data_IF_881155123699
#
_entry.id   IF_881155123699
#
_cell.length_a   1.000
_cell.length_b   1.000
_cell.length_c   1.000
_cell.angle_alpha   90.00
_cell.angle_beta   90.00
_cell.angle_gamma   90.00
#
_symmetry.space_group_name_H-M   'P 1'
#
loop_
_entity.id
_entity.type
_entity.pdbx_description
1 polymer ?
#
# COMPACT_ATOMS: atom_id res chain seq x y z
N UNK A 1 -10.04 -15.15 -37.18
CA UNK A 1 -9.01 -14.93 -37.00
C UNK A 1 -9.46 -15.09 -35.33
N UNK A 2 -8.01 -16.59 -35.63
CA UNK A 2 -8.05 -17.07 -33.80
C UNK A 2 -7.11 -16.26 -33.06
N UNK A 3 -7.55 -15.19 -32.01
CA UNK A 3 -7.23 -13.93 -31.35
C UNK A 3 -6.05 -14.77 -30.09
N UNK A 4 -4.81 -14.94 -31.02
CA UNK A 4 -3.12 -15.51 -29.84
C UNK A 4 -3.78 -14.80 -28.32
N UNK A 5 -4.28 -15.12 -27.52
CA UNK A 5 -4.26 -15.11 -26.10
C UNK A 5 -2.66 -14.87 -25.50
N UNK A 6 -2.44 -13.85 -24.97
CA UNK A 6 -0.60 -14.37 -23.95
C UNK A 6 -1.52 -14.84 -22.57
N UNK A 7 -0.64 -15.94 -22.84
CA UNK A 7 -1.12 -16.62 -21.41
C UNK A 7 -0.30 -16.45 -20.33
N UNK A 8 -1.15 -16.35 -19.10
CA UNK A 8 -0.72 -16.13 -17.92
C UNK A 8 -0.11 -17.80 -17.50
N UNK A 9 0.58 -16.90 -16.12
CA UNK A 9 1.54 -18.03 -15.38
C UNK A 9 1.00 -18.68 -14.59
N UNK A 10 -0.44 -18.99 -14.71
CA UNK A 10 -1.42 -19.68 -14.11
C UNK A 10 -3.09 -18.97 -14.14
N UNK A 11 -3.92 -20.22 -13.78
CA UNK A 11 -5.30 -19.88 -14.18
C UNK A 11 -5.75 -18.77 -13.19
N UNK A 12 -6.48 -17.57 -14.04
CA UNK A 12 -7.09 -16.52 -13.41
C UNK A 12 -7.93 -16.92 -12.10
N UNK A 13 -8.25 -16.23 -10.81
CA UNK A 13 -9.21 -16.26 -10.29
C UNK A 13 -10.71 -15.53 -10.55
N UNK A 14 -11.58 -15.50 -10.51
CA UNK A 14 -12.70 -15.19 -10.89
C UNK A 14 -13.98 -15.34 -9.18
N UNK A 15 -13.98 -13.87 -8.80
CA UNK A 15 -14.25 -14.13 -7.45
C UNK A 15 -15.95 -14.23 -7.79
N UNK A 16 -16.62 -14.07 -8.97
CA UNK A 16 -18.08 -14.67 -9.15
C UNK A 16 -18.40 -15.76 -8.79
N UNK A 17 -17.11 -16.59 -9.19
CA UNK A 17 -17.35 -18.33 -9.95
C UNK A 17 -16.84 -18.81 -8.37
N UNK A 18 -16.60 -18.40 -7.74
CA UNK A 18 -16.10 -18.98 -6.18
C UNK A 18 -17.11 -18.82 -4.59
N UNK A 19 -17.12 -19.97 -4.58
CA UNK A 19 -18.54 -19.92 -3.09
C UNK A 19 -17.91 -19.02 -1.99
N UNK A 20 -18.51 -17.92 -1.44
CA UNK A 20 -18.81 -17.12 -0.63
C UNK A 20 -18.42 -17.38 0.01
N UNK A 21 -17.05 -17.35 1.20
CA UNK A 21 -16.73 -17.97 2.73
C UNK A 21 -17.29 -16.47 3.59
N UNK A 22 -18.23 -16.37 4.24
CA UNK A 22 -18.55 -15.88 5.35
C UNK A 22 -17.91 -16.10 6.98
N UNK A 23 -17.30 -15.04 7.15
CA UNK A 23 -16.80 -14.95 8.49
C UNK A 23 -17.23 -16.41 10.06
N UNK A 24 -15.93 -16.50 10.38
CA UNK A 24 -16.59 -17.32 11.14
C UNK A 24 -16.95 -17.37 12.69
N UNK A 25 -18.06 -17.28 13.58
CA UNK A 25 -18.04 -16.49 14.74
C UNK A 25 -16.78 -16.97 15.88
N UNK A 26 -16.31 -15.93 16.24
CA UNK A 26 -15.53 -16.70 17.30
C UNK A 26 -15.48 -16.93 18.52
N UNK A 27 -15.02 -18.31 18.26
CA UNK A 27 -15.17 -19.33 19.32
C UNK A 27 -14.34 -19.09 20.79
N UNK A 28 -14.42 -19.69 21.73
CA UNK A 28 -13.40 -18.84 23.47
C UNK A 28 -12.42 -19.91 22.79
N UNK A 29 -12.15 -20.81 22.59
CA UNK A 29 -10.42 -21.88 21.98
C UNK A 29 -10.07 -20.94 21.29
N UNK A 30 -10.57 -20.15 20.10
CA UNK A 30 -9.52 -19.37 19.16
C UNK A 30 -9.62 -17.70 19.69
N UNK A 31 -10.58 -17.40 20.44
CA UNK A 31 -10.26 -16.91 21.06
C UNK A 31 -9.06 -16.32 21.86
N UNK A 32 -8.76 -17.64 23.08
CA UNK A 32 -7.80 -17.37 24.08
C UNK A 32 -6.60 -18.05 23.41
N UNK A 33 -6.44 -18.83 21.92
CA UNK A 33 -5.37 -18.59 20.98
C UNK A 33 -4.84 -17.22 20.84
N UNK A 34 -5.73 -16.12 20.62
CA UNK A 34 -5.78 -14.82 19.67
C UNK A 34 -4.87 -14.11 20.55
N UNK A 35 -5.68 -14.76 21.94
CA UNK A 35 -4.97 -13.86 23.09
C UNK A 35 -3.51 -13.90 24.02
N UNK A 36 -3.51 -15.46 24.11
CA UNK A 36 -2.42 -15.86 24.50
C UNK A 36 -1.43 -16.17 23.80
N UNK A 37 -1.25 -16.14 22.07
CA UNK A 37 -0.14 -16.85 20.85
C UNK A 37 1.60 -16.15 21.61
N UNK A 38 2.51 -17.09 21.85
CA UNK A 38 3.28 -16.03 22.24
C UNK A 38 4.52 -15.99 20.96
N UNK A 39 3.95 -16.77 20.11
CA UNK A 39 4.49 -16.14 18.48
C UNK A 39 4.18 -14.57 18.49
N UNK A 40 2.72 -14.12 18.64
CA UNK A 40 2.52 -12.53 18.65
C UNK A 40 3.35 -11.82 19.65
N UNK A 41 3.45 -11.83 20.91
CA UNK A 41 4.25 -11.15 21.94
C UNK A 41 5.53 -10.83 21.27
N UNK A 42 6.13 -12.27 20.62
CA UNK A 42 8.10 -12.14 20.32
C UNK A 42 7.91 -11.54 19.06
N UNK A 43 7.19 -11.74 18.34
CA UNK A 43 7.65 -11.02 16.96
C UNK A 43 6.65 -9.42 17.32
N UNK A 44 5.98 -9.31 18.18
CA UNK A 44 5.64 -7.62 18.68
C UNK A 44 7.11 -7.06 19.43
N UNK A 45 7.38 -7.92 19.98
CA UNK A 45 8.58 -7.26 20.48
C UNK A 45 10.15 -6.70 19.43
N UNK A 46 10.00 -8.09 18.36
CA UNK A 46 10.97 -7.60 17.17
C UNK A 46 10.65 -6.64 16.69
N UNK A 47 9.13 -6.28 16.25
CA UNK A 47 8.90 -5.00 15.26
C UNK A 47 9.45 -4.23 16.41
N UNK A 48 8.83 -3.92 17.45
CA UNK A 48 9.01 -2.53 18.20
C UNK A 48 10.61 -2.03 17.99
N UNK A 49 11.63 -3.32 18.32
CA UNK A 49 13.14 -3.32 17.99
C UNK A 49 13.72 -2.67 16.54
N UNK A 50 12.72 -3.09 15.63
CA UNK A 50 13.15 -2.86 14.55
C UNK A 50 13.03 -1.39 14.15
N UNK A 51 11.77 -0.83 14.52
CA UNK A 51 11.17 0.57 14.56
C UNK A 51 11.69 1.66 15.71
N UNK A 52 12.36 0.95 16.69
CA UNK A 52 13.57 2.01 17.40
C UNK A 52 14.29 2.46 16.54
N UNK A 53 15.17 1.54 14.91
CA UNK A 53 16.01 2.36 14.34
C UNK A 53 15.63 3.45 13.85
N UNK A 54 14.42 3.97 13.78
CA UNK A 54 14.46 4.90 12.92
C UNK A 54 12.93 5.19 12.82
N UNK A 55 12.96 5.80 11.45
CA UNK A 55 11.71 5.88 10.57
C UNK A 55 11.81 6.10 9.25
N UNK A 56 13.43 5.85 8.62
CA UNK A 56 13.68 5.40 7.14
C UNK A 56 12.60 4.59 7.04
N UNK A 57 12.59 3.68 5.74
CA UNK A 57 11.89 2.11 5.36
C UNK A 57 12.35 1.17 5.50
N UNK A 58 13.67 1.08 5.52
CA UNK A 58 14.61 0.10 5.91
C UNK A 58 16.04 0.18 5.87
N UNK A 59 17.22 -1.22 5.75
CA UNK A 59 18.31 -1.05 5.89
C UNK A 59 19.17 -0.29 5.06
N UNK A 60 18.57 -0.36 3.55
CA UNK A 60 18.91 0.00 2.35
C UNK A 60 19.02 1.51 1.78
N UNK A 61 17.90 2.19 2.88
CA UNK A 61 17.24 3.26 2.52
C UNK A 61 17.38 4.46 3.54
N UNK A 62 17.90 5.41 3.19
CA UNK A 62 18.14 6.75 4.19
C UNK A 62 16.78 7.86 3.80
N UNK A 63 15.92 7.56 2.95
CA UNK A 63 14.94 8.30 3.12
C UNK A 63 14.10 7.69 4.21
N UNK A 64 13.30 8.78 4.84
CA UNK A 64 11.78 8.71 5.06
C UNK A 64 10.63 9.02 3.95
N UNK A 65 10.16 7.56 3.57
CA UNK A 65 8.78 7.23 2.29
C UNK A 65 7.97 7.67 3.39
N UNK A 66 6.93 8.56 2.47
CA UNK A 66 5.96 8.84 3.25
C UNK A 66 4.59 7.57 3.09
N UNK A 67 4.87 6.75 2.09
CA UNK A 67 3.77 5.34 2.00
C UNK A 67 4.08 5.01 3.32
N UNK A 68 5.41 4.69 3.47
CA UNK A 68 5.93 3.79 4.45
C UNK A 68 5.68 4.06 5.85
N UNK A 69 6.03 5.36 6.38
CA UNK A 69 5.67 6.12 7.00
C UNK A 69 4.21 5.89 7.65
N UNK A 70 3.59 6.29 6.99
CA UNK A 70 1.88 6.51 6.87
C UNK A 70 1.53 4.69 7.76
N UNK A 71 1.93 3.96 7.22
CA UNK A 71 1.76 2.23 7.35
C UNK A 71 1.90 1.75 8.91
N UNK A 72 3.94 2.71 9.27
CA UNK A 72 3.81 1.61 10.79
C UNK A 72 4.00 3.60 11.40
N UNK A 73 3.47 4.59 11.09
CA UNK A 73 3.54 5.77 11.85
C UNK A 73 2.86 5.65 13.70
N UNK A 74 2.03 4.71 13.83
CA UNK A 74 0.85 4.38 14.72
C UNK A 74 2.09 3.51 15.67
N UNK A 75 2.30 2.48 15.44
CA UNK A 75 3.53 1.93 16.12
C UNK A 75 4.64 2.60 16.63
N UNK A 76 5.04 3.66 15.29
CA UNK A 76 6.36 4.53 15.72
C UNK A 76 6.33 5.21 17.16
N UNK A 77 5.12 5.99 17.13
CA UNK A 77 5.08 6.48 18.41
C UNK A 77 5.19 5.97 19.27
N UNK A 78 4.95 5.04 19.92
CA UNK A 78 5.78 3.82 20.48
C UNK A 78 6.98 3.54 20.70
N UNK A 79 7.33 3.71 19.35
CA UNK A 79 9.30 3.26 19.32
C UNK A 79 10.03 4.27 19.43
N UNK A 80 9.67 5.38 18.90
CA UNK A 80 10.60 6.59 18.86
C UNK A 80 10.22 7.93 19.27
N UNK A 81 11.11 8.31 19.97
CA UNK A 81 10.51 9.79 20.41
C UNK A 81 9.24 10.76 19.67
N UNK A 82 8.38 10.68 19.86
CA UNK A 82 7.28 11.83 19.94
C UNK A 82 7.67 12.97 18.81
N UNK A 83 8.38 13.80 19.51
CA UNK A 83 9.18 15.03 19.12
C UNK A 83 9.54 14.78 17.61
N UNK A 84 10.60 13.30 17.42
CA UNK A 84 11.22 12.75 16.20
C UNK A 84 10.22 12.51 14.91
N UNK A 85 8.80 11.72 15.53
CA UNK A 85 8.26 11.62 14.43
C UNK A 85 7.12 13.07 13.94
N UNK A 86 7.38 13.97 15.06
CA UNK A 86 6.42 15.26 14.41
C UNK A 86 7.74 16.15 13.90
N UNK A 87 8.97 16.08 13.73
CA UNK A 87 9.58 16.51 12.96
C UNK A 87 9.95 15.70 11.56
N UNK A 88 9.46 14.67 11.92
CA UNK A 88 9.56 13.88 10.06
C UNK A 88 8.16 14.16 9.38
N UNK A 89 7.13 14.56 9.88
CA UNK A 89 6.32 14.84 9.21
C UNK A 89 6.05 16.35 8.70
N UNK A 90 6.64 17.30 9.69
CA UNK A 90 6.92 18.68 9.44
C UNK A 90 7.89 19.18 8.09
N UNK A 91 9.12 18.06 7.99
CA UNK A 91 9.86 18.37 6.92
C UNK A 91 9.44 18.26 5.57
N UNK A 92 8.48 17.30 5.90
CA UNK A 92 7.36 16.99 4.35
C UNK A 92 7.14 18.46 3.29
N UNK A 93 6.66 19.31 4.46
CA UNK A 93 6.18 20.28 4.37
C UNK A 93 6.86 21.55 3.85
N UNK A 94 7.86 21.18 4.04
CA UNK A 94 9.04 22.04 3.49
C UNK A 94 9.61 22.12 1.80
N UNK A 95 9.35 21.21 1.43
CA UNK A 95 9.17 20.42 -0.24
C UNK A 95 7.68 20.35 -0.57
N UNK A 96 6.91 20.86 -0.09
CA UNK A 96 5.59 20.66 -0.88
C UNK A 96 5.35 22.03 -1.92
N UNK A 97 5.07 21.29 -3.01
CA UNK A 97 4.66 22.64 -3.85
C UNK A 97 3.87 23.45 -3.54
N UNK A 98 4.02 24.48 -4.53
CA UNK A 98 2.37 25.74 -4.51
C UNK A 98 1.62 25.05 -4.71
N UNK A 99 1.67 24.21 -5.65
CA UNK A 99 -0.24 23.68 -6.29
C UNK A 99 -0.33 22.53 -5.45
N UNK A 100 0.47 22.20 -4.14
CA UNK A 100 -0.13 21.37 -2.71
C UNK A 100 0.78 19.74 -2.74
N UNK A 101 1.57 19.43 -4.67
CA UNK A 101 2.18 18.90 -4.29
C UNK A 101 2.82 17.94 -3.30
N UNK A 102 3.10 16.61 -2.81
CA UNK A 102 3.99 16.44 -2.27
C UNK A 102 4.92 15.60 -2.55
N UNK A 103 6.09 15.56 -1.65
CA UNK A 103 7.29 14.76 -1.96
C UNK A 103 6.84 13.50 -1.52
N UNK A 104 7.86 12.04 -2.38
CA UNK A 104 7.24 10.81 -1.80
C UNK A 104 8.32 10.62 -0.43
N UNK A 105 10.15 11.34 -0.51
CA UNK A 105 10.64 10.58 0.53
C UNK A 105 11.30 11.95 1.13
N UNK A 106 12.11 12.57 1.82
CA UNK A 106 12.76 13.26 2.49
C UNK A 106 14.23 12.89 3.20
N UNK A 107 15.01 13.11 3.07
CA UNK A 107 16.36 12.49 3.26
C UNK A 107 17.53 13.55 3.27
N UNK A 108 18.59 13.48 4.51
CA UNK A 108 19.96 14.03 4.68
C UNK A 108 20.61 14.13 3.12
N UNK A 109 20.55 15.47 2.52
CA UNK A 109 21.56 15.69 1.07
C UNK A 109 22.75 14.69 1.20
N UNK A 110 23.91 14.60 1.88
CA UNK A 110 24.31 14.03 2.11
C UNK A 110 24.34 12.36 2.09
N UNK A 111 22.92 11.90 1.90
CA UNK A 111 22.74 10.33 2.01
C UNK A 111 22.35 10.03 1.22
N UNK A 112 21.55 11.22 -0.21
CA UNK A 112 21.08 11.18 -1.15
C UNK A 112 21.27 10.09 -2.13
N UNK A 113 20.74 9.35 -2.34
CA UNK A 113 21.09 7.89 -3.69
C UNK A 113 20.53 8.87 -4.72
N UNK A 114 21.69 8.71 -5.78
CA UNK A 114 21.51 8.82 -6.79
C UNK A 114 20.73 8.57 -8.02
N UNK A 115 20.17 7.39 -7.58
CA UNK A 115 19.24 6.44 -8.48
C UNK A 115 18.22 7.71 -8.75
N UNK A 116 17.29 8.16 -7.15
CA UNK A 116 15.90 8.84 -7.45
C UNK A 116 16.27 10.14 -8.41
N UNK A 117 15.64 10.57 -9.02
CA UNK A 117 15.47 11.80 -10.06
C UNK A 117 14.33 12.68 -9.28
N UNK A 118 14.38 13.44 -10.08
CA UNK A 118 13.19 14.82 -9.07
C UNK A 118 13.15 14.76 -8.04
N UNK A 119 14.32 15.65 -7.96
CA UNK A 119 15.31 15.89 -6.36
C UNK A 119 14.46 17.51 -6.14
N UNK A 120 13.73 17.54 -5.16
CA UNK A 120 13.85 19.39 -4.49
C UNK A 120 14.66 19.64 -3.12
N UNK A 121 15.20 20.58 -3.18
CA UNK A 121 15.65 21.14 -2.32
C UNK A 121 14.54 22.36 -1.39
N UNK A 122 14.72 22.81 -0.52
CA UNK A 122 14.48 23.95 0.14
C UNK A 122 14.96 24.89 0.93
N UNK A 123 15.01 25.94 0.84
CA UNK A 123 15.77 27.19 1.35
C UNK A 123 15.45 27.39 3.22
N UNK A 124 14.47 26.53 3.15
CA UNK A 124 13.63 27.03 4.65
C UNK A 124 14.60 25.43 5.39
N UNK A 125 14.74 24.06 4.99
CA UNK A 125 15.03 23.44 5.40
C UNK A 125 16.68 23.02 4.94
N UNK A 126 17.75 23.73 4.93
CA UNK A 126 18.77 23.48 4.45
C UNK A 126 19.88 22.04 4.81
N UNK A 127 20.18 21.53 3.99
CA UNK A 127 21.16 20.15 4.47
C UNK A 127 19.53 18.98 3.98
N UNK A 128 18.70 19.04 3.63
CA UNK A 128 18.10 17.76 3.58
C UNK A 128 17.57 18.39 1.77
N UNK A 129 17.26 17.16 1.11
CA UNK A 129 16.45 17.03 -0.29
C UNK A 129 15.21 15.96 0.09
N UNK A 130 14.12 15.96 -0.75
CA UNK A 130 13.07 15.26 -0.97
C UNK A 130 12.94 14.80 -2.86
N UNK A 131 12.33 13.53 -3.21
CA UNK A 131 12.19 13.04 -3.96
C UNK A 131 10.60 13.06 -4.37
N UNK A 132 10.26 13.30 -5.70
CA UNK A 132 8.96 12.92 -6.15
C UNK A 132 8.84 11.81 -7.36
N UNK A 133 8.61 10.71 -6.69
CA UNK A 133 7.66 9.89 -7.96
C UNK A 133 6.50 10.60 -8.59
N UNK A 134 6.35 10.87 -9.88
CA UNK A 134 5.07 10.80 -10.09
C UNK A 134 3.94 10.42 -10.88
N UNK A 135 4.74 8.70 -10.70
CA UNK A 135 3.36 8.03 -11.56
C UNK A 135 2.73 7.42 -10.37
N UNK A 136 2.89 7.58 -9.33
CA UNK A 136 2.06 7.11 -8.33
C UNK A 136 1.21 8.51 -7.56
N UNK A 137 0.02 8.41 -7.58
CA UNK A 137 -0.78 9.49 -6.80
C UNK A 137 -1.23 8.93 -5.13
N UNK A 138 -0.58 8.70 -4.55
CA UNK A 138 -0.71 7.73 -3.55
C UNK A 138 -0.09 8.67 -2.31
N UNK A 139 1.01 9.27 -2.23
CA UNK A 139 1.75 10.74 -1.56
C UNK A 139 0.82 11.20 -0.81
N UNK A 140 -0.04 12.09 -1.32
CA UNK A 140 -1.11 12.93 -0.86
C UNK A 140 -1.96 12.62 0.00
N UNK A 141 -2.29 11.34 -0.22
CA UNK A 141 -3.36 11.05 0.27
C UNK A 141 -2.85 10.06 1.70
N UNK A 142 -1.54 9.18 1.40
CA UNK A 142 -0.55 8.95 2.42
C UNK A 142 0.18 9.78 3.73
N UNK A 143 0.14 10.93 2.90
CA UNK A 143 0.26 12.01 3.95
C UNK A 143 -0.65 12.54 4.98
N UNK A 144 -1.55 12.65 4.16
CA UNK A 144 -3.14 13.14 5.43
C UNK A 144 -3.50 12.01 5.95
N UNK A 145 -2.93 10.96 5.91
CA UNK A 145 -3.67 9.80 6.47
C UNK A 145 -2.17 9.96 7.77
N UNK A 146 -1.29 10.25 7.25
CA UNK A 146 0.16 10.14 8.53
C UNK A 146 -0.30 11.06 9.23
N UNK A 147 -0.74 12.44 8.90
CA UNK A 147 -0.58 13.78 10.25
C UNK A 147 -2.07 13.25 10.74
N UNK A 148 -3.24 12.97 10.31
CA UNK A 148 -4.61 12.69 10.96
C UNK A 148 -4.33 11.30 11.98
N UNK A 149 -3.54 10.07 11.50
CA UNK A 149 -3.25 9.46 12.55
C UNK A 149 -2.04 9.71 13.88
N UNK A 150 -1.43 10.78 13.18
CA UNK A 150 -0.13 11.17 14.24
C UNK A 150 -0.75 11.87 15.57
N UNK A 151 -2.22 12.63 14.72
CA UNK A 151 -2.79 13.49 15.95
C UNK A 151 -3.39 12.43 16.47
N UNK A 152 -4.37 11.62 16.06
CA UNK A 152 -5.19 10.98 16.79
C UNK A 152 -4.39 10.35 17.63
N UNK A 153 -3.37 9.60 17.92
CA UNK A 153 -2.38 8.81 18.88
C UNK A 153 -1.96 9.34 19.93
N UNK A 154 -1.46 10.84 19.46
CA UNK A 154 -0.22 11.48 20.43
C UNK A 154 -1.85 12.61 21.25
N UNK A 155 -2.54 13.08 20.50
CA UNK A 155 -3.63 14.38 20.18
C UNK A 155 -2.75 15.62 20.43
N UNK A 156 -1.38 15.46 20.03
CA UNK A 156 -0.83 16.64 19.37
C UNK A 156 -1.13 17.60 18.40
N UNK A 157 -2.59 18.31 18.32
CA UNK A 157 -3.11 19.27 17.60
C UNK A 157 -2.61 20.30 16.90
N UNK A 158 -1.51 20.73 17.88
CA UNK A 158 -0.79 21.99 17.72
C UNK A 158 0.53 21.40 16.59
N UNK A 159 0.13 20.15 16.07
CA UNK A 159 1.21 20.62 14.47
C UNK A 159 -0.26 20.95 13.44
N UNK A 160 -0.71 21.11 13.73
CA UNK A 160 -1.54 21.60 12.32
C UNK A 160 -1.29 22.72 12.49
N UNK A 161 -1.77 23.69 13.38
CA UNK A 161 -1.14 25.42 13.84
C UNK A 161 0.36 25.50 13.49
N UNK A 162 1.36 24.34 13.26
CA UNK A 162 2.31 25.26 12.56
C UNK A 162 2.55 25.86 11.61
N UNK A 163 3.30 26.46 11.42
CA UNK A 163 3.43 27.90 10.05
C UNK A 163 4.86 27.15 9.32
N UNK A 164 4.48 26.92 8.47
CA UNK A 164 5.68 26.14 7.13
C UNK A 164 5.71 27.16 6.23
N UNK A 165 6.70 27.92 5.41
CA UNK A 165 6.59 28.72 4.62
C UNK A 165 5.63 29.83 4.47
N UNK A 166 4.61 30.31 5.83
CA UNK A 166 3.62 31.45 6.04
C UNK A 166 2.07 30.69 5.62
N UNK A 167 2.23 29.20 5.58
CA UNK A 167 0.98 28.30 5.53
C UNK A 167 0.85 27.73 6.94
N UNK A 168 -0.01 27.32 7.49
CA UNK A 168 -0.55 26.35 8.69
C UNK A 168 -0.62 25.08 8.36
N UNK A 169 -0.03 24.08 8.87
CA UNK A 169 0.03 22.62 8.72
C UNK A 169 -1.59 22.38 8.01
N UNK A 170 -2.11 22.34 8.72
CA UNK A 170 -4.11 22.40 8.05
C UNK A 170 -4.15 22.22 7.10
N UNK A 171 -3.91 23.69 6.29
CA UNK A 171 -4.15 24.61 5.50
C UNK A 171 -3.14 23.53 4.45
N UNK A 172 -2.15 23.33 4.43
CA UNK A 172 -1.08 22.59 3.43
C UNK A 172 -1.70 20.92 3.60
N UNK A 173 -2.06 20.46 4.53
CA UNK A 173 -2.95 19.08 4.39
C UNK A 173 -3.99 19.13 3.52
N UNK A 174 -4.71 20.19 3.51
CA UNK A 174 -5.88 20.20 2.41
C UNK A 174 -4.98 20.43 1.35
N UNK A 175 -4.40 21.29 1.09
CA UNK A 175 -3.23 21.84 -0.49
C UNK A 175 -3.23 20.41 -1.03
N UNK A 176 -2.86 19.56 -0.01
CA UNK A 176 -2.26 18.28 -0.63
C UNK A 176 -3.70 17.49 -1.27
N UNK A 177 -4.50 17.32 -0.30
CA UNK A 177 -5.74 16.43 -0.99
C UNK A 177 -6.20 17.43 -2.13
N UNK A 178 -6.57 18.95 -2.48
CA UNK A 178 -6.70 19.58 -3.17
C UNK A 178 -5.95 19.52 -4.46
N UNK A 179 -4.82 18.87 -4.43
CA UNK A 179 -3.89 18.44 -5.35
C UNK A 179 -4.14 17.45 -6.17
N UNK A 180 -4.68 16.36 -5.64
CA UNK A 180 -5.36 15.39 -6.40
C UNK A 180 -6.32 15.34 -7.14
N UNK A 181 -7.60 16.72 -6.47
CA UNK A 181 -8.97 17.10 -7.49
C UNK A 181 -8.31 17.94 -8.53
N UNK A 182 -7.45 18.50 -8.34
CA UNK A 182 -6.94 19.64 -9.60
C UNK A 182 -5.91 19.28 -10.13
N UNK A 183 -5.03 18.14 -10.18
CA UNK A 183 -3.50 17.99 -10.99
C UNK A 183 -3.94 16.33 -11.57
N UNK A 184 -4.34 15.46 -10.90
CA UNK A 184 -4.93 14.05 -10.93
C UNK A 184 -6.30 13.72 -11.42
N UNK A 185 -6.87 14.31 -11.05
CA UNK A 185 -8.58 14.23 -11.44
C UNK A 185 -8.85 13.76 -13.15
N UNK A 186 -9.27 12.77 -13.30
CA UNK A 186 -10.07 12.40 -14.53
C UNK A 186 -11.44 12.96 -14.87
N UNK A 187 -12.15 13.74 -15.49
CA UNK A 187 -13.60 14.15 -15.32
C UNK A 187 -14.09 12.95 -16.11
N UNK A 188 -13.09 12.54 -17.19
CA UNK A 188 -13.98 11.25 -17.87
C UNK A 188 -14.70 10.24 -16.80
N UNK A 189 -13.48 9.83 -15.67
CA UNK A 189 -13.51 8.75 -15.13
C UNK A 189 -14.05 9.02 -13.31
N UNK A 190 -14.36 10.45 -13.34
CA UNK A 190 -14.43 10.91 -12.09
C UNK A 190 -13.69 10.10 -10.49
N UNK A 191 -12.30 10.19 -11.32
CA UNK A 191 -11.64 9.41 -10.18
C UNK A 191 -9.89 9.73 -10.40
N UNK A 192 -8.46 9.84 -9.39
CA UNK A 192 -7.75 9.90 -9.09
C UNK A 192 -6.84 9.11 -10.02
N UNK A 193 -6.38 9.76 -11.14
CA UNK A 193 -5.24 8.70 -11.99
C UNK A 193 -3.84 9.18 -12.03
N UNK A 194 -3.32 7.77 -12.23
CA UNK A 194 -1.56 7.57 -12.15
C UNK A 194 -1.10 7.10 -13.28
N UNK A 195 -0.02 7.11 -13.30
CA UNK A 195 0.65 5.75 -14.61
C UNK A 195 -0.09 4.33 -14.16
N UNK A 196 -0.04 3.50 -15.54
CA UNK A 196 -0.57 1.91 -15.16
C UNK A 196 0.45 1.87 -14.78
N UNK A 197 0.27 0.65 -12.76
CA UNK A 197 0.89 0.61 -12.19
C UNK A 197 0.76 -0.80 -11.79
N UNK A 198 1.55 -2.25 -11.21
CA UNK A 198 0.84 -2.66 -11.20
C UNK A 198 0.35 -2.50 -9.57
N UNK A 199 -1.12 -2.40 -9.26
CA UNK A 199 -1.62 -2.09 -8.01
C UNK A 199 -1.47 -0.92 -7.30
N UNK A 200 -0.41 -0.95 -6.05
CA UNK A 200 0.06 0.01 -5.47
C UNK A 200 1.87 0.40 -5.88
N UNK A 201 2.01 -0.48 -6.79
CA UNK A 201 3.79 0.09 -7.24
C UNK A 201 3.77 1.15 -8.07
N UNK A 202 4.90 1.77 -7.82
CA UNK A 202 5.68 3.19 -8.28
C UNK A 202 6.73 3.21 -9.70
N UNK A 203 6.14 1.99 -10.53
CA UNK A 203 6.89 2.32 -11.51
C UNK A 203 5.88 1.79 -12.83
N UNK A 204 6.14 2.67 -14.21
CA UNK A 204 5.60 2.51 -15.25
C UNK A 204 5.71 1.65 -15.71
N UNK A 205 4.98 0.60 -16.94
CA UNK A 205 5.47 -0.12 -17.67
C UNK A 205 6.47 0.43 -19.14
N UNK A 206 6.46 1.60 -19.49
CA UNK A 206 7.22 1.77 -20.84
C UNK A 206 8.66 2.39 -20.52
N UNK A 207 9.22 2.74 -19.18
CA UNK A 207 10.77 2.97 -19.08
C UNK A 207 11.53 2.21 -17.51
N UNK A 208 12.53 2.08 -18.05
CA UNK A 208 13.52 0.88 -17.27
C UNK A 208 13.79 1.32 -15.86
N UNK A 209 13.63 2.85 -15.39
CA UNK A 209 13.52 3.60 -14.40
C UNK A 209 11.70 3.89 -14.27
N UNK A 210 11.19 4.18 -14.93
CA UNK A 210 9.80 4.01 -14.87
C UNK A 210 9.28 5.03 -13.57
N UNK A 211 9.81 5.99 -13.10
CA UNK A 211 9.36 6.57 -11.66
C UNK A 211 9.03 7.84 -11.85
N UNK A 212 8.79 8.65 -13.05
CA UNK A 212 8.46 9.58 -13.52
C UNK A 212 7.49 9.65 -15.26
N UNK A 213 6.47 10.52 -14.74
CA UNK A 213 5.33 10.56 -16.08
C UNK A 213 6.29 11.33 -16.94
N UNK A 214 6.19 11.51 -18.41
CA UNK A 214 6.61 12.05 -19.18
C UNK A 214 5.57 11.95 -20.33
N UNK A 215 5.71 12.57 -21.91
CA UNK A 215 4.84 12.21 -23.07
C UNK A 215 4.65 11.06 -23.31
N UNK A 216 5.05 10.12 -23.21
CA UNK A 216 5.19 8.36 -23.42
C UNK A 216 4.24 7.62 -22.12
N UNK A 217 3.78 8.04 -21.19
CA UNK A 217 3.11 7.68 -19.95
C UNK A 217 1.64 7.41 -20.27
N UNK A 218 1.45 5.96 -20.51
CA UNK A 218 -0.07 5.49 -20.24
C UNK A 218 -0.55 6.08 -19.03
N UNK A 219 -1.65 6.72 -18.72
CA UNK A 219 -2.06 7.26 -17.26
C UNK A 219 -3.42 6.13 -17.27
N UNK A 220 -3.89 6.00 -15.82
CA UNK A 220 -5.32 5.11 -16.13
C UNK A 220 -5.26 5.05 -14.08
N UNK A 221 -6.98 4.79 -14.09
CA UNK A 221 -7.77 4.90 -12.82
C UNK A 221 -7.35 2.73 -12.48
N UNK A 222 -6.97 3.28 -11.08
CA UNK A 222 -7.26 1.86 -10.55
C UNK A 222 -7.56 2.11 -8.76
N UNK A 223 -8.14 1.05 -8.50
CA UNK A 223 -8.51 0.82 -7.10
C UNK A 223 -7.74 1.29 -5.84
N UNK A 224 -6.19 0.97 -6.05
CA UNK A 224 -5.31 1.20 -4.95
C UNK A 224 -5.44 2.86 -4.49
N UNK A 225 -4.86 3.51 -5.28
CA UNK A 225 -4.96 5.18 -5.20
C UNK A 225 -6.18 5.58 -4.35
N UNK A 226 -7.63 5.60 -5.64
CA UNK A 226 -8.85 5.60 -4.97
C UNK A 226 -9.12 5.52 -4.01
N UNK A 227 -9.15 4.48 -3.20
CA UNK A 227 -9.70 3.62 -2.07
C UNK A 227 -8.59 4.30 -0.98
N UNK A 228 -7.40 4.82 -1.59
CA UNK A 228 -6.68 5.38 0.06
C UNK A 228 -6.83 6.81 -0.21
N UNK A 229 -7.37 7.13 -0.99
CA UNK A 229 -7.74 8.90 -0.98
C UNK A 229 -9.21 8.77 -0.40
N UNK A 230 -9.91 7.87 -0.20
CA UNK A 230 -10.94 7.71 0.58
C UNK A 230 -11.21 7.68 2.05
N UNK A 231 -9.72 6.73 2.63
CA UNK A 231 -9.33 6.52 3.53
C UNK A 231 -8.41 7.53 4.05
N UNK A 232 -8.27 8.48 3.33
CA UNK A 232 -7.54 9.92 3.89
C UNK A 232 -8.46 10.83 4.31
N UNK A 233 -9.56 10.72 3.71
CA UNK A 233 -10.15 11.58 4.11
C UNK A 233 -11.09 11.31 5.29
N UNK A 234 -11.41 9.96 5.40
CA UNK A 234 -11.99 9.27 6.74
C UNK A 234 -11.21 10.16 7.79
N UNK A 235 -9.90 9.63 7.50
CA UNK A 235 -8.55 9.82 8.52
C UNK A 235 -8.93 11.17 8.89
N UNK A 236 -8.81 12.16 7.82
CA UNK A 236 -8.95 14.16 7.83
C UNK A 236 -10.65 14.06 9.09
N UNK A 237 -11.43 13.71 8.57
CA UNK A 237 -12.75 13.85 8.99
C UNK A 237 -12.63 13.65 10.31
N UNK A 238 -12.20 12.35 11.00
CA UNK A 238 -12.13 11.46 11.89
C UNK A 238 -11.30 12.51 13.40
N UNK A 239 -10.27 13.38 12.72
CA UNK A 239 -9.89 14.46 14.08
C UNK A 239 -10.44 15.95 13.79
N UNK A 240 -11.97 15.74 13.26
CA UNK A 240 -12.59 17.30 13.50
C UNK A 240 -11.44 18.10 14.19
N UNK A 241 -10.82 18.33 13.00
CA UNK A 241 -10.24 20.14 12.50
C UNK A 241 -10.68 20.88 11.52
N UNK A 242 -11.67 20.33 11.28
CA UNK A 242 -12.31 21.21 9.57
C UNK A 242 -13.57 22.23 10.10
N UNK A 243 -14.08 23.28 9.77
CA UNK A 243 -15.02 23.72 9.79
C UNK A 243 -16.24 23.06 9.12
N UNK A 244 -17.79 23.73 9.58
CA UNK A 244 -18.40 23.15 8.95
C UNK A 244 -18.84 22.79 7.67
N UNK A 245 -18.22 23.76 7.13
CA UNK A 245 -18.39 24.20 4.99
C UNK A 245 -17.16 23.25 4.66
N UNK A 246 -16.12 22.96 4.85
CA UNK A 246 -15.27 22.20 4.77
C UNK A 246 -15.44 20.69 5.17
N UNK A 247 -16.19 20.30 5.92
CA UNK A 247 -16.46 19.44 6.59
C UNK A 247 -17.45 18.61 5.34
N UNK A 248 -18.44 19.52 5.23
CA UNK A 248 -19.79 19.13 4.03
C UNK A 248 -19.24 19.20 2.74
N UNK A 249 -18.17 19.69 2.32
CA UNK A 249 -17.18 19.71 1.19
C UNK A 249 -16.45 18.06 1.15
N UNK A 250 -15.80 17.72 2.15
CA UNK A 250 -14.94 16.71 1.91
C UNK A 250 -16.13 15.24 1.76
N UNK A 251 -16.94 15.56 2.86
CA UNK A 251 -18.24 14.39 2.93
C UNK A 251 -18.69 14.19 1.41
N UNK A 252 -18.85 15.22 1.01
CA UNK A 252 -19.68 15.28 -0.45
C UNK A 252 -18.59 14.81 -1.58
N UNK A 253 -17.26 15.18 -1.66
CA UNK A 253 -15.78 14.23 -2.28
C UNK A 253 -15.99 13.11 -1.72
N UNK A 254 -16.00 12.69 -0.97
CA UNK A 254 -15.51 11.03 -0.34
C UNK A 254 -16.91 10.29 -1.02
N UNK A 255 -18.05 10.34 -0.72
CA UNK A 255 -19.33 10.19 -1.19
C UNK A 255 -19.26 9.93 -2.56
N UNK A 256 -18.62 10.87 -3.66
CA UNK A 256 -19.32 10.86 -4.96
C UNK A 256 -17.93 9.94 -5.30
N UNK A 257 -16.13 9.85 -4.77
CA UNK A 257 -15.32 9.26 -5.10
C UNK A 257 -15.68 7.77 -4.83
N UNK A 258 -16.71 7.60 -3.67
CA UNK A 258 -16.77 6.16 -3.19
C UNK A 258 -17.96 5.24 -4.48
N UNK A 259 -18.82 6.44 -5.17
CA UNK A 259 -19.76 5.99 -6.11
C UNK A 259 -19.12 5.87 -7.60
N UNK A 260 -17.83 6.74 -7.64
CA UNK A 260 -17.15 6.77 -9.05
C UNK A 260 -16.12 4.66 -8.69
N UNK A 261 -15.35 4.94 -7.71
CA UNK A 261 -15.40 3.72 -7.80
C UNK A 261 -16.05 2.26 -8.00
N UNK A 262 -16.76 2.32 -7.53
CA UNK A 262 -17.65 1.65 -7.66
C UNK A 262 -18.40 1.33 -9.19
N UNK A 263 -18.70 2.32 -9.75
CA UNK A 263 -19.61 2.66 -11.23
C UNK A 263 -18.52 2.43 -12.48
N UNK A 264 -17.26 2.54 -12.09
CA UNK A 264 -16.06 2.64 -13.39
C UNK A 264 -15.30 0.98 -13.27
N UNK A 265 -14.84 0.91 -11.49
CA UNK A 265 -13.96 -0.29 -11.66
C UNK A 265 -14.26 -1.78 -10.88
N UNK A 266 -15.48 -1.64 -11.09
CA UNK A 266 -16.75 -2.71 -9.91
C UNK A 266 -16.36 -3.65 -11.37
N UNK A 267 -16.59 -4.86 -11.73
CA UNK A 267 -16.64 -5.56 -12.81
C UNK A 267 -17.76 -6.57 -12.20
N UNK A 268 -18.87 -6.53 -12.35
CA UNK A 268 -20.28 -7.26 -11.74
C UNK A 268 -19.98 -8.83 -12.00
N UNK A 269 -19.59 -8.92 -13.59
CA UNK A 269 -19.30 -10.71 -14.20
C UNK A 269 -18.49 -11.12 -13.49
N UNK A 270 -16.96 -10.28 -13.05
CA UNK A 270 -16.12 -11.10 -12.48
C UNK A 270 -16.53 -11.00 -11.00
N UNK A 271 -17.02 -10.54 -10.25
CA UNK A 271 -17.06 -10.01 -9.14
C UNK A 271 -15.72 -9.49 -8.33
N UNK A 272 -15.16 -8.66 -9.13
CA UNK A 272 -13.67 -7.77 -8.22
C UNK A 272 -13.58 -6.69 -9.20
N UNK A 273 -12.47 -5.60 -8.85
CA UNK A 273 -12.11 -4.70 -9.56
C UNK A 273 -11.02 -4.84 -10.46
N UNK A 274 -11.52 -4.24 -11.64
CA UNK A 274 -10.24 -4.10 -12.78
C UNK A 274 -9.00 -3.72 -12.29
N UNK A 275 -8.21 -4.32 -12.85
CA UNK A 275 -6.89 -3.26 -12.72
C UNK A 275 -6.48 -2.37 -12.73
N UNK A 276 -6.95 -1.72 -14.25
CA UNK A 276 -6.76 -0.42 -14.91
C UNK A 276 -8.31 0.12 -15.58
N UNK A 277 -8.92 1.12 -15.75
CA UNK A 277 -9.25 1.94 -16.71
C UNK A 277 -8.73 3.50 -17.36
N UNK A 278 -8.51 3.12 -18.81
CA UNK A 278 -7.41 4.02 -19.06
C UNK A 278 -7.57 5.13 -19.64
N UNK A 279 -6.90 6.16 -19.83
CA UNK A 279 -7.60 7.40 -19.95
C UNK A 279 -7.18 7.50 -22.00
N UNK A 280 -7.13 8.69 -22.06
CA UNK A 280 -6.64 8.97 -23.71
C UNK A 280 -5.75 7.89 -24.59
N UNK A 281 -4.57 7.87 -23.49
CA UNK A 281 -3.43 7.27 -24.18
C UNK A 281 -3.75 5.34 -24.09
N UNK A 282 -4.46 4.78 -24.05
CA UNK A 282 -5.01 3.82 -23.90
C UNK A 282 -4.27 3.29 -22.88
N UNK A 283 -4.16 1.36 -23.16
CA UNK A 283 -2.97 0.46 -22.74
C UNK A 283 -1.76 1.09 -23.34
N UNK A 284 -0.82 0.46 -21.97
CA UNK A 284 0.62 0.06 -22.69
C UNK A 284 1.05 -1.36 -23.07
N UNK A 285 -0.59 -2.15 -22.83
CA UNK A 285 -0.19 -3.53 -23.03
C UNK A 285 -1.00 -4.50 -24.50
N UNK A 286 0.13 -5.50 -24.74
CA UNK A 286 -0.87 -5.62 -26.17
C UNK A 286 -2.23 -6.24 -25.83
N UNK A 287 -3.16 -6.02 -26.81
CA UNK A 287 -4.43 -6.06 -26.74
C UNK A 287 -5.08 -7.74 -26.51
N UNK A 288 -3.89 -8.63 -26.90
CA UNK A 288 -3.86 -10.06 -26.86
C UNK A 288 -4.04 -10.45 -24.75
N UNK A 289 -2.87 -9.50 -24.23
CA UNK A 289 -3.82 -10.10 -22.77
C UNK A 289 -4.89 -9.42 -22.34
N UNK A 290 -5.78 -10.11 -21.68
CA UNK A 290 -7.14 -10.25 -20.88
C UNK A 290 -6.76 -9.32 -19.41
N UNK A 291 -5.86 -8.17 -19.65
CA UNK A 291 -5.65 -7.26 -17.93
C UNK A 291 -6.64 -8.03 -17.12
N UNK A 292 -8.11 -7.32 -17.31
CA UNK A 292 -9.24 -7.31 -16.52
C UNK A 292 -9.13 -8.72 -15.70
N UNK A 293 -8.68 -9.73 -15.61
CA UNK A 293 -8.98 -11.35 -15.25
C UNK A 293 -7.56 -11.14 -14.06
N UNK A 294 -6.76 -9.81 -14.53
CA UNK A 294 -5.86 -10.15 -13.21
C UNK A 294 -6.69 -9.53 -11.85
N UNK A 295 -6.52 -10.10 -10.56
CA UNK A 295 -6.79 -10.09 -9.07
C UNK A 295 -5.61 -8.78 -8.62
N UNK A 296 -5.83 -7.55 -7.80
CA UNK A 296 -5.39 -7.02 -6.83
C UNK A 296 -5.82 -7.06 -5.80
N UNK A 297 -5.19 -8.02 -4.53
CA UNK A 297 -5.72 -8.09 -3.35
C UNK A 297 -5.58 -6.92 -2.78
N UNK A 298 -4.60 -6.27 -2.23
CA UNK A 298 -4.33 -5.03 -2.17
C UNK A 298 -5.13 -3.71 -2.02
N UNK A 299 -5.50 -3.54 -3.45
CA UNK A 299 -6.32 -2.60 -3.80
C UNK A 299 -8.11 -2.58 -2.91
N UNK A 300 -8.36 -3.89 -3.68
CA UNK A 300 -9.57 -4.50 -2.99
C UNK A 300 -9.81 -4.93 -1.24
N UNK A 301 -8.77 -5.17 -0.48
CA UNK A 301 -8.26 -4.33 1.13
C UNK A 301 -8.59 -3.50 1.22
N UNK A 302 -7.62 -2.50 0.56
CA UNK A 302 -8.28 -0.83 0.98
C UNK A 302 -9.90 -0.80 1.00
N UNK A 303 -10.23 -1.43 -0.46
CA UNK A 303 -11.83 -0.73 -0.56
C UNK A 303 -12.96 -1.57 0.27
N UNK A 304 -12.45 -2.43 0.67
CA UNK A 304 -13.07 -3.21 1.79
C UNK A 304 -12.93 -2.94 3.16
N UNK A 305 -12.19 -1.72 3.63
CA UNK A 305 -11.37 -1.20 4.72
C UNK A 305 -12.43 0.28 4.65
N UNK A 306 -12.63 0.69 3.24
CA UNK A 306 -13.19 2.35 3.08
C UNK A 306 -14.57 1.87 2.27
N UNK A 307 -15.38 0.92 2.93
CA UNK A 307 -16.87 0.46 3.05
C UNK A 307 -17.13 0.32 1.64
N UNK A 308 -16.87 -0.05 0.60
CA UNK A 308 -16.89 0.30 -0.39
C UNK A 308 -17.69 -0.95 -0.91
N UNK A 309 -17.49 -2.45 -0.54
CA UNK A 309 -17.92 -3.29 -0.77
C UNK A 309 -18.93 -3.78 0.10
N UNK A 310 -20.21 -5.00 -0.07
CA UNK A 310 -20.59 -5.31 0.43
C UNK A 310 -20.47 -6.47 1.25
N UNK A 311 -21.53 -6.95 2.42
CA UNK A 311 -20.68 -8.65 2.85
C UNK A 311 -20.16 -9.31 2.13
N UNK A 312 -21.49 -9.66 0.22
CA UNK A 312 -21.44 -10.91 -0.01
C UNK A 312 -19.69 -10.53 -0.89
N UNK A 313 -19.72 -9.25 -1.38
CA UNK A 313 -18.40 -8.97 -1.52
C UNK A 313 -17.22 -9.22 -1.53
N UNK A 314 -17.39 -9.12 -0.27
CA UNK A 314 -16.32 -9.10 0.78
C UNK A 314 -16.05 -10.91 0.66
N UNK A 315 -16.89 -11.60 0.79
CA UNK A 315 -16.45 -12.86 0.84
C UNK A 315 -16.39 -13.82 0.19
N UNK A 316 -17.06 -13.20 -1.18
CA UNK A 316 -16.36 -13.83 -2.57
C UNK A 316 -14.63 -13.14 -2.40
N UNK A 317 -14.05 -11.53 -2.36
CA UNK A 317 -13.09 -11.54 -2.58
C UNK A 317 -11.95 -12.21 -0.90
N UNK A 318 -12.42 -12.06 -0.12
CA UNK A 318 -11.43 -13.75 0.82
C UNK A 318 -11.42 -14.73 0.27
N UNK A 319 -12.21 -15.25 -0.64
CA UNK A 319 -12.16 -16.86 -1.15
C UNK A 319 -10.95 -16.76 -2.15
N UNK A 320 -11.15 -15.73 -2.63
CA UNK A 320 -10.68 -15.32 -4.35
C UNK A 320 -8.85 -15.08 -3.64
N UNK A 321 -8.29 -14.06 -1.94
CA UNK A 321 -7.32 -14.19 -1.43
C UNK A 321 -6.71 -15.25 -1.44
N UNK A 322 -7.31 -15.83 -0.94
CA UNK A 322 -7.28 -17.32 -0.70
C UNK A 322 -6.74 -18.47 -1.28
N UNK A 323 -7.56 -18.61 -2.40
CA UNK A 323 -7.12 -19.25 -3.77
C UNK A 323 -5.82 -19.01 -4.40
N UNK A 324 -6.00 -17.32 -4.76
CA UNK A 324 -5.06 -16.56 -5.46
C UNK A 324 -3.62 -17.58 -4.56
N UNK A 325 -3.58 -16.98 -3.33
CA UNK A 325 -2.50 -17.94 -2.71
C UNK A 325 -2.19 -19.21 -3.05
N UNK A 326 -3.19 -20.10 -3.00
CA UNK A 326 -3.17 -21.23 -3.19
C UNK A 326 -2.88 -22.08 -4.50
N UNK A 327 -2.89 -21.52 -5.64
CA UNK A 327 -2.83 -21.41 -7.11
C UNK A 327 -1.18 -20.77 -7.17
N UNK A 328 -0.76 -19.92 -6.60
CA UNK A 328 0.63 -19.24 -6.63
C UNK A 328 1.56 -20.64 -5.82
N UNK A 329 1.01 -20.70 -5.02
CA UNK A 329 2.14 -21.76 -4.24
C UNK A 329 2.83 -20.70 -3.24
N UNK A 330 2.12 -19.81 -3.08
CA UNK A 330 2.73 -18.70 -2.26
C UNK A 330 2.59 -18.78 -0.47
N UNK A 331 3.21 -18.48 0.13
CA UNK A 331 3.18 -18.64 1.76
C UNK A 331 2.30 -17.37 2.07
N UNK A 332 2.09 -16.39 2.09
CA UNK A 332 0.88 -15.85 2.54
C UNK A 332 0.40 -14.83 1.96
N UNK A 333 -0.92 -13.57 2.33
CA UNK A 333 -1.90 -13.34 1.92
C UNK A 333 -1.15 -11.67 1.04
N UNK A 334 -0.14 -12.07 1.49
CA UNK A 334 0.94 -10.44 0.97
C UNK A 334 1.04 -10.73 -0.51
N UNK A 335 1.06 -12.04 -1.22
CA UNK A 335 1.13 -12.12 -2.61
C UNK A 335 0.51 -11.18 -3.57
N UNK A 336 0.91 -10.31 -4.45
CA UNK A 336 0.09 -9.67 -5.26
C UNK A 336 1.13 -9.61 -6.52
N UNK A 337 0.05 -9.46 -7.72
CA UNK A 337 -1.46 -9.59 -8.36
C UNK A 337 -1.37 -10.78 -8.57
N UNK A 338 -2.48 -11.13 -8.88
CA UNK A 338 -2.60 -12.90 -9.21
C UNK A 338 -3.75 -12.67 -10.75
N UNK A 339 -3.19 -13.77 -11.79
CA UNK A 339 -2.26 -13.87 -11.97
C UNK A 339 -1.24 -12.49 -12.01
N UNK A 340 0.55 -12.63 -11.68
CA UNK A 340 1.22 -12.26 -12.44
C UNK A 340 1.25 -11.45 -13.97
N UNK A 341 1.66 -10.18 -14.02
CA UNK A 341 1.79 -9.91 -15.39
C UNK A 341 2.88 -10.55 -16.21
N UNK A 342 2.67 -11.25 -17.65
CA UNK A 342 3.53 -11.93 -18.66
C UNK A 342 4.88 -11.33 -18.15
N UNK A 343 6.25 -12.00 -18.19
CA UNK A 343 7.38 -11.37 -18.93
C UNK A 343 7.31 -10.35 -19.95
N UNK A 344 8.06 -9.31 -19.59
CA UNK A 344 8.28 -8.13 -20.54
C UNK A 344 7.24 -7.27 -20.93
N UNK A 345 6.47 -7.25 -19.59
CA UNK A 345 4.72 -6.53 -19.93
C UNK A 345 6.12 -4.64 -19.08
N UNK A 346 6.59 -5.25 -18.18
CA UNK A 346 7.48 -3.77 -17.56
C UNK A 346 9.10 -3.50 -18.35
N UNK A 347 9.04 -2.33 -18.90
CA UNK A 347 10.90 -2.06 -19.24
C UNK A 347 11.80 -2.21 -18.01
N UNK A 348 11.15 -2.59 -16.26
CA UNK A 348 12.18 -2.33 -15.53
C UNK A 348 12.39 -3.82 -15.52
N UNK A 349 13.80 -4.22 -15.20
CA UNK A 349 14.04 -5.64 -14.93
C UNK A 349 13.73 -6.40 -13.66
N UNK A 350 13.22 -5.26 -12.70
CA UNK A 350 13.10 -5.73 -11.53
C UNK A 350 11.67 -6.27 -11.19
N UNK A 351 10.49 -6.12 -12.56
CA UNK A 351 9.02 -6.43 -12.29
C UNK A 351 9.18 -7.44 -13.06
N UNK A 352 9.73 -8.53 -13.51
CA UNK A 352 9.44 -9.68 -13.95
C UNK A 352 8.74 -10.49 -12.94
N UNK A 353 7.55 -11.49 -13.45
CA UNK A 353 6.49 -12.38 -12.93
C UNK A 353 7.79 -13.15 -11.70
N UNK A 354 7.22 -13.24 -10.84
CA UNK A 354 7.25 -13.82 -9.12
C UNK A 354 8.48 -12.77 -8.48
N UNK A 355 8.48 -11.65 -9.05
CA UNK A 355 9.47 -10.56 -8.66
C UNK A 355 8.71 -9.60 -7.87
N UNK A 356 9.08 -8.99 -6.78
CA UNK A 356 8.88 -7.55 -5.88
C UNK A 356 7.24 -7.30 -6.04
N UNK A 357 6.82 -6.36 -6.78
CA UNK A 357 5.29 -5.76 -7.06
C UNK A 357 4.66 -7.21 -7.88
N UNK A 358 5.27 -7.79 -9.15
CA UNK A 358 4.95 -8.48 -10.05
C UNK A 358 4.69 -9.99 -9.39
N UNK A 359 3.62 -10.34 -8.15
CA UNK A 359 4.09 -11.81 -7.72
C UNK A 359 4.90 -11.75 -6.54
N UNK A 360 5.52 -10.74 -6.00
CA UNK A 360 6.36 -10.92 -4.71
C UNK A 360 4.96 -11.37 -3.51
N UNK A 361 5.85 -11.88 -2.27
CA UNK A 361 4.70 -11.83 -0.83
C UNK A 361 5.37 -11.17 0.24
N UNK A 362 4.68 -9.75 0.48
CA UNK A 362 4.60 -8.74 1.07
C UNK A 362 4.82 -9.09 2.44
N UNK A 363 4.93 -9.58 3.27
CA UNK A 363 4.64 -9.12 4.82
C UNK A 363 3.88 -7.67 5.11
N UNK A 364 4.07 -6.94 4.84
CA UNK A 364 4.07 -5.60 4.56
C UNK A 364 2.01 -5.24 4.45
N UNK A 365 1.94 -5.97 2.95
CA UNK A 365 0.92 -5.57 2.46
C UNK A 365 0.13 -6.57 2.75
N UNK A 366 0.33 -7.95 3.32
CA UNK A 366 -0.08 -9.15 3.96
C UNK A 366 -1.32 -8.93 5.31
N UNK A 367 -0.47 -7.98 6.18
CA UNK A 367 -0.61 -7.82 6.98
C UNK A 367 -1.68 -6.40 7.10
N UNK A 368 -1.43 -5.97 6.33
CA UNK A 368 -2.70 -4.73 5.64
C UNK A 368 -4.02 -5.27 5.68
N UNK A 369 -3.80 -6.38 4.36
CA UNK A 369 -4.75 -7.15 3.78
C UNK A 369 -5.58 -7.87 4.93
N UNK A 370 -5.01 -8.41 5.95
CA UNK A 370 -5.41 -9.22 7.15
C UNK A 370 -6.35 -8.28 7.97
N UNK A 371 -5.78 -7.13 8.30
CA UNK A 371 -5.68 -6.31 8.89
C UNK A 371 -7.77 -5.69 8.32
N UNK A 372 -7.39 -5.32 6.99
CA UNK A 372 -8.61 -5.18 6.03
C UNK A 372 -9.87 -6.14 6.98
N UNK A 373 -9.49 -6.84 6.62
CA UNK A 373 -10.65 -8.59 6.54
C UNK A 373 -10.55 -8.63 8.26
N UNK A 374 -10.05 -8.54 8.93
CA UNK A 374 -10.21 -8.34 10.69
C UNK A 374 -11.28 -7.57 10.77
N UNK A 375 -11.33 -6.07 10.22
CA UNK A 375 -12.10 -5.42 10.40
C UNK A 375 -13.99 -5.05 9.44
N UNK A 376 -13.34 -6.02 8.84
CA UNK A 376 -14.72 -6.36 8.30
C UNK A 376 -15.73 -8.20 8.77
N UNK A 377 -14.70 -8.16 10.00
CA UNK A 377 -15.64 -9.37 10.80
C UNK A 377 -14.90 -10.98 10.93
N UNK A 378 -13.58 -10.75 10.04
CA UNK A 378 -13.30 -12.25 9.48
C UNK A 378 -11.67 -12.05 10.55
N UNK A 379 -12.05 -12.45 11.99
CA UNK A 379 -11.19 -12.27 12.63
C UNK A 379 -10.38 -13.69 12.89
N UNK A 380 -11.01 -14.67 12.93
CA UNK A 380 -10.22 -16.01 12.92
C UNK A 380 -9.39 -16.24 11.51
N UNK A 381 -10.29 -15.64 10.46
CA UNK A 381 -9.56 -16.16 9.22
C UNK A 381 -8.51 -14.80 9.23
N UNK A 382 -8.78 -13.90 9.56
CA UNK A 382 -7.17 -12.99 9.57
C UNK A 382 -6.42 -13.80 10.72
N UNK A 383 -6.32 -14.08 11.76
CA UNK A 383 -5.32 -14.67 12.52
C UNK A 383 -4.68 -15.66 11.90
N UNK A 384 -5.29 -16.53 11.65
CA UNK A 384 -4.84 -17.71 10.00
C UNK A 384 -4.01 -16.91 9.31
N UNK A 385 -4.58 -16.54 8.45
CA UNK A 385 -3.90 -15.65 7.80
C UNK A 385 -2.58 -14.94 7.99
N UNK A 386 -2.70 -14.30 9.15
CA UNK A 386 -1.29 -13.49 9.57
C UNK A 386 0.16 -14.53 10.13
N UNK A 387 -0.53 -15.54 10.46
CA UNK A 387 0.88 -16.49 10.95
C UNK A 387 1.98 -17.05 10.36
N UNK A 388 1.32 -17.54 9.14
CA UNK A 388 2.68 -17.54 7.95
C UNK A 388 3.61 -16.31 7.86
N UNK A 389 2.90 -15.17 8.28
CA UNK A 389 4.32 -13.89 8.19
C UNK A 389 4.81 -14.15 9.48
N UNK A 390 3.97 -13.76 10.66
CA UNK A 390 4.75 -14.12 11.96
C UNK A 390 5.88 -15.06 11.92
N UNK A 391 5.66 -16.44 10.88
CA UNK A 391 6.37 -17.33 11.74
C UNK A 391 7.65 -17.35 10.67
N UNK A 392 7.42 -16.44 9.72
CA UNK A 392 8.39 -16.13 8.80
C UNK A 392 9.71 -15.47 9.18
N UNK A 393 8.99 -14.46 10.17
CA UNK A 393 9.82 -13.25 10.52
C UNK A 393 10.56 -13.49 11.65
N UNK A 394 9.34 -14.96 12.41
CA UNK A 394 10.54 -16.16 13.67
C UNK A 394 11.70 -16.27 13.55
N UNK A 395 11.54 -17.46 11.80
CA UNK A 395 12.32 -18.30 12.02
C UNK A 395 13.29 -17.19 10.97
N UNK A 396 13.33 -15.75 10.47
CA UNK A 396 14.42 -15.13 9.74
C UNK A 396 14.97 -14.55 10.82
N UNK A 397 14.58 -14.28 12.14
CA UNK A 397 15.14 -13.24 12.70
C UNK A 397 14.97 -11.74 12.88
N UNK A 398 14.26 -11.17 11.14
CA UNK A 398 14.65 -10.10 10.60
C UNK A 398 13.02 -10.01 9.96
N UNK A 399 12.93 -8.66 9.56
CA UNK A 399 11.63 -7.87 8.80
C UNK A 399 12.43 -7.67 7.33
N UNK A 400 11.74 -8.35 6.29
CA UNK A 400 12.04 -8.26 4.85
C UNK A 400 11.35 -7.49 4.55
N UNK A 401 12.00 -6.48 3.29
CA UNK A 401 10.67 -6.12 2.61
C UNK A 401 9.67 -7.02 1.75
N UNK A 402 9.96 -8.07 0.72
CA UNK A 402 9.38 -9.09 0.24
C UNK A 402 10.48 -10.38 -0.05
N UNK A 403 9.49 -11.30 -0.52
CA UNK A 403 9.98 -12.80 -0.35
C UNK A 403 9.73 -13.00 -1.85
N UNK A 404 10.02 -14.35 -2.17
CA UNK A 404 9.86 -14.77 -3.23
C UNK A 404 8.95 -16.12 -2.77
N UNK A 405 8.38 -16.86 -4.24
CA UNK A 405 7.12 -17.42 -3.86
C UNK A 405 7.77 -18.74 -3.05
N UNK A 406 8.74 -19.52 -2.82
CA UNK A 406 10.10 -20.37 -2.23
C UNK A 406 9.76 -19.26 -0.79
N UNK A 407 8.98 -18.18 -0.42
CA UNK A 407 8.98 -17.89 0.98
C UNK A 407 10.77 -17.78 1.47
N UNK A 408 11.54 -17.43 0.69
CA UNK A 408 13.20 -17.01 0.54
C UNK A 408 13.31 -15.31 0.43
N UNK A 409 13.48 -14.92 1.40
CA UNK A 409 13.33 -13.32 1.43
C UNK A 409 14.67 -12.79 0.35
N UNK A 410 14.32 -11.27 -0.31
CA UNK A 410 14.63 -10.35 -0.88
C UNK A 410 16.33 -10.36 0.02
N UNK A 411 16.99 -10.29 -0.93
CA UNK A 411 18.60 -10.13 -0.71
C UNK A 411 19.42 -11.40 -0.28
N UNK A 412 18.58 -12.18 0.34
CA UNK A 412 18.94 -13.36 0.68
C UNK A 412 18.63 -14.70 -0.48
N UNK A 413 18.18 -14.43 -1.41
CA UNK A 413 18.07 -15.19 -2.71
C UNK A 413 19.45 -15.17 -3.19
N UNK A 414 20.00 -16.50 -3.24
CA UNK A 414 21.38 -17.43 -3.36
C UNK A 414 21.52 -16.38 -5.56
N UNK A 415 22.52 -16.30 -5.63
CA UNK A 415 22.88 -16.91 -7.18
C UNK A 415 22.03 -17.23 -8.22
N UNK A 416 21.52 -16.35 -8.87
CA UNK A 416 20.19 -16.96 -9.86
C UNK A 416 20.95 -17.66 -10.80
N UNK A 417 20.69 -18.60 -10.82
CA UNK A 417 20.74 -19.65 -12.30
C UNK A 417 21.40 -19.13 -13.43
N UNK A 418 22.27 -19.53 -14.29
CA UNK A 418 22.59 -18.74 -15.86
C UNK A 418 21.12 -18.77 -16.56
N UNK A 419 19.81 -19.42 -15.96
CA UNK A 419 18.45 -19.35 -16.84
C UNK A 419 18.39 -18.63 -16.44
N UNK A 420 17.96 -17.92 -15.32
CA UNK A 420 17.22 -17.03 -14.16
C UNK A 420 17.97 -15.69 -14.39
N UNK A 421 19.65 -15.38 -14.77
CA UNK A 421 20.31 -14.80 -15.49
C UNK A 421 19.92 -14.06 -16.73
N UNK A 422 19.38 -15.10 -17.25
CA UNK A 422 19.18 -14.60 -19.01
C UNK A 422 17.86 -14.17 -18.80
N UNK A 423 16.72 -14.53 -17.54
CA UNK A 423 15.19 -13.99 -17.85
C UNK A 423 15.04 -12.55 -16.87
N UNK A 424 16.67 -11.75 -16.53
CA UNK A 424 16.52 -10.98 -15.55
C UNK A 424 16.62 -11.01 -14.32
N UNK A 425 16.34 -12.36 -13.65
CA UNK A 425 15.86 -12.49 -12.14
C UNK A 425 17.22 -12.38 -11.19
N UNK A 426 18.47 -12.18 -11.65
CA UNK A 426 18.95 -11.52 -10.60
C UNK A 426 19.22 -9.83 -9.97
N UNK A 427 18.48 -9.52 -10.99
CA UNK A 427 18.39 -7.94 -10.09
C UNK A 427 16.88 -8.21 -9.51
N UNK A 428 16.36 -8.95 -9.09
CA UNK A 428 15.54 -9.44 -8.32
C UNK A 428 15.64 -9.50 -6.91
N UNK A 429 16.81 -10.18 -6.91
CA UNK A 429 17.20 -10.70 -5.09
C UNK A 429 17.63 -9.22 -4.32
N UNK A 430 17.14 -7.81 -4.73
CA UNK A 430 17.21 -6.68 -4.15
C UNK A 430 16.12 -6.82 -2.88
N UNK A 431 16.90 -6.19 -1.68
CA UNK A 431 15.05 -6.13 -0.75
C UNK A 431 15.71 -5.49 0.24
N UNK A 432 14.90 -4.68 1.06
CA UNK A 432 15.44 -4.05 2.51
C UNK A 432 15.19 -5.40 3.30
N UNK A 433 16.37 -5.67 4.27
CA UNK A 433 16.52 -5.76 5.86
C UNK A 433 15.95 -4.67 6.86
N UNK A 434 15.12 -5.04 7.91
CA UNK A 434 14.71 -4.46 9.06
C UNK A 434 13.67 -3.37 8.26
N UNK A 435 13.00 -4.05 7.33
CA UNK A 435 11.57 -3.23 6.93
C UNK A 435 10.36 -2.53 7.43
N UNK A 436 10.69 -1.67 8.09
CA UNK A 436 9.69 -1.03 9.50
C UNK A 436 8.78 -1.34 8.52
N UNK A 437 7.75 -0.75 7.45
CA UNK A 437 6.66 -1.11 6.91
C UNK A 437 6.45 -2.70 7.22
N UNK A 438 6.46 -3.90 6.75
CA UNK A 438 6.34 -4.95 7.69
C UNK A 438 6.35 -4.76 9.32
N UNK A 439 7.28 -4.42 9.71
CA UNK A 439 7.15 -4.03 11.26
C UNK A 439 6.18 -3.66 11.72
N UNK A 440 5.75 -2.80 11.76
CA UNK A 440 4.31 -1.89 11.48
C UNK A 440 3.37 -2.38 11.66
N UNK A 441 2.88 -2.54 10.38
CA UNK A 441 2.04 -3.63 10.02
C UNK A 441 1.38 -5.02 10.63
N UNK A 442 2.38 -5.87 11.06
CA UNK A 442 2.52 -6.72 11.51
C UNK A 442 1.93 -5.86 13.56
N UNK A 443 2.47 -5.17 14.02
CA UNK A 443 1.98 -4.71 15.03
C UNK A 443 0.49 -4.02 14.80
N UNK A 444 -0.04 -3.56 14.04
CA UNK A 444 -1.46 -3.60 14.14
C UNK A 444 -1.83 -4.50 13.67
N UNK A 445 -1.90 -5.57 13.31
CA UNK A 445 -3.12 -6.46 13.00
C UNK A 445 -2.74 -7.65 13.94
N UNK A 446 -1.78 -7.71 14.82
CA UNK A 446 -1.68 -8.26 16.11
C UNK A 446 -2.52 -7.54 16.82
N UNK A 447 -1.94 -6.36 17.25
CA UNK A 447 -3.18 -5.39 18.38
C UNK A 447 -4.18 -5.58 17.67
N UNK A 448 -5.07 -5.23 16.72
CA UNK A 448 -6.31 -5.27 16.43
C UNK A 448 -6.64 -6.41 16.52
N UNK A 449 -6.36 -7.81 16.25
CA UNK A 449 -6.58 -9.41 16.38
C UNK A 449 -6.80 -9.48 18.21
N UNK A 450 -6.05 -8.95 18.62
CA UNK A 450 -6.20 -9.29 20.35
C UNK A 450 -7.60 -8.16 21.10
N UNK A 451 -7.31 -7.06 20.32
CA UNK A 451 -8.85 -6.00 20.67
C UNK A 451 -10.14 -6.80 20.32
N UNK A 452 -10.01 -7.67 18.86
CA UNK A 452 -11.54 -8.08 18.86
C UNK A 452 -11.66 -9.11 19.94
N UNK A 453 -10.47 -10.10 19.99
CA UNK A 453 -11.01 -11.03 20.95
C UNK A 453 -10.80 -10.50 22.12
N UNK A 454 -10.55 -9.72 22.84
CA UNK A 454 -10.95 -9.13 24.21
C UNK A 454 -12.48 -8.42 23.99
N UNK A 455 -12.68 -7.77 23.15
CA UNK A 455 -14.37 -7.07 22.93
C UNK A 455 -15.38 -7.89 22.89
N UNK A 456 -15.21 -9.29 22.47
CA UNK A 456 -15.92 -10.12 22.52
C UNK A 456 -16.00 -11.29 23.26
N UNK A 457 -15.30 -11.15 24.69
CA UNK A 457 -15.63 -11.55 25.81
C UNK A 457 -16.77 -11.73 26.57
N UNK A 458 -17.30 -12.76 27.14
CA UNK A 458 -18.80 -12.55 27.88
C UNK A 458 -19.00 -11.70 29.09
#
# INVERSE_FOLDING_TARGET
MTTTHIPFLGEPVIPSELPPHRPAALDTNTRDAIINDPRFDECRAMAIACLKGGLNAGSHFHEVWIRDLNTFIVPAVEAVPTPQVREALLDFFHFQGADGNLPDGVVAENKHDPYYKNLRRSETLPGRMAMKNSVSADQESSFVQAIARYVRITDDRSILEVAVNGRSCLQRTLDALDFLWKHRWSSEHRLICNAATIDWHDIRPEDSHGMIMDEDTHRAVGVYSNALALLAIDDLLAIDCLDATQTADWKGRRDALAQAIRDVLWDEKRGKFVPHRYLEEGSPFPPELDEDAIFFPLGTALAIRAGILNEEETARSWTATVEAVSRAGAASIGFSPWPPYPEKMYAAKGIQPWGYANGGDWTWWGAQTAAAYATAGYTIEAYHATLPMVERVLRDREFFEWYDRNNVPAGKIKDPSPEDKAKGWGALAKGAAQFRGAAGALIIVIDLLRQQAKAKAP
#
